data_IF_146172317790
#
_entry.id   IF_146172317790
#
_cell.length_a   1.000
_cell.length_b   1.000
_cell.length_c   1.000
_cell.angle_alpha   90.00
_cell.angle_beta   90.00
_cell.angle_gamma   90.00
#
_symmetry.space_group_name_H-M   'P 1'
#
loop_
_entity.id
_entity.type
_entity.pdbx_description
1 polymer ?
#
# COMPACT_ATOMS: atom_id res chain seq x y z
N UNK A 1 53.15 -5.76 -34.55
CA UNK A 1 52.35 -5.86 -35.61
C UNK A 1 51.13 -4.79 -34.83
N UNK A 2 51.13 -3.40 -35.10
CA UNK A 2 50.27 -2.59 -34.58
C UNK A 2 49.53 -2.39 -35.76
N UNK A 3 47.83 -2.78 -35.51
CA UNK A 3 46.92 -2.80 -36.55
C UNK A 3 46.56 -1.38 -36.31
N UNK A 4 46.68 -1.02 -37.67
CA UNK A 4 46.16 0.33 -38.07
C UNK A 4 44.46 0.12 -38.28
N UNK A 5 44.11 0.83 -36.81
CA UNK A 5 42.49 0.52 -37.11
C UNK A 5 41.76 1.62 -38.01
N UNK A 6 40.73 1.13 -39.24
CA UNK A 6 40.60 2.00 -40.25
C UNK A 6 39.63 3.34 -39.66
N UNK A 7 39.35 3.97 -40.23
CA UNK A 7 38.31 5.36 -40.05
C UNK A 7 37.28 4.63 -40.12
N UNK A 8 37.15 4.02 -40.97
CA UNK A 8 35.66 3.31 -40.78
C UNK A 8 35.26 2.12 -39.72
N UNK A 9 35.94 1.70 -39.10
CA UNK A 9 36.17 0.65 -37.54
C UNK A 9 35.77 1.56 -36.41
N UNK A 10 36.56 2.31 -36.44
CA UNK A 10 36.52 3.67 -35.46
C UNK A 10 35.13 4.55 -35.45
N UNK A 11 34.56 5.15 -36.54
CA UNK A 11 33.35 4.96 -36.29
C UNK A 11 32.13 4.63 -36.11
N UNK A 12 32.21 3.43 -36.76
CA UNK A 12 31.75 1.73 -36.03
C UNK A 12 31.14 1.35 -34.92
N UNK A 13 31.97 1.30 -34.17
CA UNK A 13 32.61 1.58 -33.02
C UNK A 13 32.56 2.47 -31.61
N UNK A 14 32.38 3.96 -32.35
CA UNK A 14 31.82 5.22 -31.95
C UNK A 14 29.90 4.92 -31.93
N UNK A 15 29.47 4.78 -32.71
CA UNK A 15 28.30 4.54 -33.13
C UNK A 15 27.75 3.39 -32.35
N UNK A 16 28.33 2.30 -32.15
CA UNK A 16 28.19 0.90 -31.17
C UNK A 16 27.95 1.75 -29.72
N UNK A 17 29.15 2.21 -29.45
CA UNK A 17 29.03 3.07 -27.85
C UNK A 17 27.52 4.03 -27.29
N UNK A 18 27.51 4.93 -28.30
CA UNK A 18 26.30 5.98 -28.38
C UNK A 18 24.92 5.31 -28.68
N UNK A 19 24.77 3.61 -29.14
CA UNK A 19 23.75 3.23 -29.30
C UNK A 19 23.30 2.87 -27.99
N UNK A 20 24.63 1.84 -27.55
CA UNK A 20 24.43 1.05 -26.20
C UNK A 20 24.33 1.81 -24.68
N UNK A 21 24.64 3.24 -25.16
CA UNK A 21 24.74 4.08 -24.14
C UNK A 21 23.41 5.02 -24.26
N UNK A 22 22.74 5.07 -24.81
CA UNK A 22 21.16 5.39 -25.21
C UNK A 22 19.89 4.51 -24.48
N UNK A 23 20.64 3.10 -24.58
CA UNK A 23 19.82 1.47 -24.59
C UNK A 23 19.67 1.77 -23.02
N UNK A 24 21.26 1.96 -22.48
CA UNK A 24 21.42 1.93 -20.74
C UNK A 24 20.59 2.72 -20.39
N UNK A 25 20.42 4.21 -21.09
CA UNK A 25 19.54 5.13 -20.11
C UNK A 25 18.53 5.04 -20.53
N UNK A 26 17.85 4.63 -21.92
CA UNK A 26 16.11 3.78 -21.44
C UNK A 26 16.04 3.06 -20.66
N UNK A 27 16.63 1.95 -20.53
CA UNK A 27 16.34 0.94 -18.98
C UNK A 27 16.91 1.33 -17.86
N UNK A 28 17.80 2.64 -17.86
CA UNK A 28 17.66 3.37 -16.67
C UNK A 28 16.70 3.92 -16.16
N UNK A 29 15.94 4.61 -17.00
CA UNK A 29 15.04 5.36 -16.82
C UNK A 29 13.53 4.93 -16.74
N UNK A 30 13.46 3.50 -17.53
CA UNK A 30 12.07 2.67 -17.52
C UNK A 30 11.69 1.59 -16.73
N UNK A 31 12.65 1.29 -15.99
CA UNK A 31 12.76 0.15 -15.16
C UNK A 31 13.95 0.37 -14.13
N UNK A 32 14.62 1.05 -13.76
CA UNK A 32 15.68 1.59 -12.47
C UNK A 32 14.78 2.29 -11.78
N UNK A 33 14.64 3.50 -12.52
CA UNK A 33 14.24 4.86 -11.49
C UNK A 33 12.67 4.59 -10.85
N UNK A 34 11.99 3.87 -11.69
CA UNK A 34 10.81 3.70 -11.38
C UNK A 34 10.53 2.91 -9.90
N UNK A 35 11.54 1.55 -9.77
CA UNK A 35 11.76 0.80 -9.50
C UNK A 35 12.30 1.24 -7.73
N UNK A 36 13.49 1.72 -7.71
CA UNK A 36 14.06 2.79 -6.78
C UNK A 36 13.59 3.94 -5.87
N UNK A 37 12.00 4.45 -6.25
CA UNK A 37 11.05 5.20 -6.34
C UNK A 37 10.03 5.10 -5.87
N UNK A 38 9.65 3.54 -6.07
CA UNK A 38 8.53 3.15 -5.46
C UNK A 38 8.47 2.62 -4.07
N UNK A 39 7.66 3.28 -3.10
CA UNK A 39 7.69 3.42 -2.09
C UNK A 39 7.56 1.80 -1.65
N UNK A 40 8.32 2.12 -0.77
CA UNK A 40 8.69 0.21 0.40
C UNK A 40 7.25 -0.39 1.02
N UNK A 41 6.72 -0.99 0.24
CA UNK A 41 5.58 -1.49 0.21
C UNK A 41 6.04 -2.42 1.63
N UNK A 42 5.54 -2.58 2.42
CA UNK A 42 5.75 -3.49 3.58
C UNK A 42 4.56 -4.23 3.41
N UNK A 43 4.21 -5.77 2.95
CA UNK A 43 2.98 -6.33 3.54
C UNK A 43 3.47 -7.09 4.38
N UNK A 44 2.68 -6.36 5.81
CA UNK A 44 2.93 -7.25 7.01
C UNK A 44 1.77 -8.20 6.82
N UNK A 45 2.15 -9.26 6.45
CA UNK A 45 1.25 -10.90 7.14
C UNK A 45 1.65 -10.85 8.64
N UNK A 46 0.24 -10.79 9.04
CA UNK A 46 0.03 -10.62 10.36
C UNK A 46 0.13 -12.16 10.75
N UNK A 47 1.61 -12.53 11.12
CA UNK A 47 2.19 -14.37 11.50
C UNK A 47 0.65 -15.06 12.19
N UNK A 48 -0.60 -15.12 11.76
CA UNK A 48 -1.41 -15.85 11.97
C UNK A 48 -1.82 -16.92 11.50
N UNK A 49 -0.75 -17.93 11.93
CA UNK A 49 -1.15 -19.10 11.28
C UNK A 49 -2.38 -20.12 10.74
N UNK A 50 -3.37 -19.61 11.24
CA UNK A 50 -4.68 -19.73 10.86
C UNK A 50 -5.60 -18.31 10.08
N UNK A 51 -5.44 -17.98 8.48
CA UNK A 51 -6.26 -17.64 7.65
C UNK A 51 -7.22 -17.59 8.12
N UNK A 52 -7.65 -17.02 9.76
CA UNK A 52 -9.44 -16.56 9.69
C UNK A 52 -9.66 -15.72 9.14
N UNK A 53 -10.80 -15.75 8.46
CA UNK A 53 -11.76 -14.80 7.69
C UNK A 53 -12.22 -14.24 9.19
N UNK A 54 -11.92 -12.80 9.47
CA UNK A 54 -12.48 -11.62 10.45
C UNK A 54 -13.79 -11.03 9.62
N UNK A 55 -14.64 -11.24 10.74
CA UNK A 55 -16.36 -10.95 9.83
C UNK A 55 -16.52 -9.62 10.68
N UNK A 56 -16.80 -8.22 9.98
CA UNK A 56 -17.37 -7.60 10.91
C UNK A 56 -19.19 -7.81 10.37
N UNK A 57 -19.88 -7.67 11.63
CA UNK A 57 -21.08 -8.38 11.53
C UNK A 57 -21.49 -7.43 12.50
N UNK A 58 -23.22 -7.58 12.87
CA UNK A 58 -23.62 -7.11 14.10
C UNK A 58 -23.59 -7.44 15.24
N UNK A 59 -22.92 -8.02 15.05
CA UNK A 59 -22.98 -8.91 16.51
C UNK A 59 -21.20 -8.69 16.73
N UNK A 60 -20.56 -8.54 15.82
CA UNK A 60 -19.27 -7.67 15.88
C UNK A 60 -18.98 -6.89 15.28
N UNK A 61 -19.80 -5.61 15.46
CA UNK A 61 -19.21 -4.62 14.59
C UNK A 61 -18.07 -3.93 14.69
N UNK A 62 -17.05 -4.13 15.50
CA UNK A 62 -15.57 -3.67 15.49
C UNK A 62 -15.17 -4.79 15.44
N UNK A 63 -13.64 -4.15 14.95
CA UNK A 63 -12.32 -5.21 15.17
C UNK A 63 -10.85 -3.85 15.69
N UNK A 64 -10.50 -4.49 16.43
CA UNK A 64 -9.31 -4.03 17.00
C UNK A 64 -7.82 -4.28 16.48
N UNK A 65 -6.70 -3.83 16.12
CA UNK A 65 -5.68 -4.83 15.63
C UNK A 65 -4.73 -3.96 15.90
N UNK A 66 -3.59 -4.49 16.91
CA UNK A 66 -2.33 -3.73 17.16
C UNK A 66 -1.23 -4.15 16.26
N UNK A 67 -0.72 -3.16 16.09
CA UNK A 67 0.73 -3.95 14.81
C UNK A 67 1.94 -2.75 15.13
N UNK A 68 3.25 -3.22 14.80
CA UNK A 68 4.25 -2.88 14.97
C UNK A 68 4.88 -2.19 13.66
N UNK A 69 4.45 -0.71 13.04
CA UNK A 69 4.99 -0.52 11.77
C UNK A 69 6.58 -0.24 11.81
N UNK A 70 6.96 -0.96 10.25
CA UNK A 70 7.98 -1.33 10.35
C UNK A 70 8.77 0.43 9.53
N UNK A 71 8.12 1.00 8.98
CA UNK A 71 8.72 2.08 7.85
C UNK A 71 9.01 3.08 8.61
N UNK A 72 9.93 4.37 8.54
CA UNK A 72 10.03 5.21 9.09
C UNK A 72 9.11 6.22 8.91
N UNK A 73 8.61 6.39 7.77
CA UNK A 73 7.25 7.25 7.08
C UNK A 73 6.27 6.26 6.77
N UNK A 74 4.92 6.73 7.40
CA UNK A 74 3.75 5.79 7.17
C UNK A 74 2.63 6.96 6.57
N UNK A 75 2.51 6.72 5.47
CA UNK A 75 1.92 7.48 4.16
C UNK A 75 0.42 6.59 3.97
N UNK A 76 0.42 5.41 3.81
CA UNK A 76 -0.94 4.46 3.57
C UNK A 76 -1.02 3.36 4.28
N UNK A 77 -2.17 3.03 4.56
CA UNK A 77 -2.70 1.39 4.62
C UNK A 77 -3.52 0.83 3.75
N UNK A 78 -3.43 -0.24 3.45
CA UNK A 78 -4.28 -0.93 3.06
C UNK A 78 -4.74 -2.15 3.67
N UNK A 79 -6.08 -2.96 3.14
CA UNK A 79 -6.57 -4.24 3.74
C UNK A 79 -7.07 -4.67 2.44
N UNK A 80 -7.21 -6.17 2.69
CA UNK A 80 -7.99 -6.21 1.72
C UNK A 80 -9.28 -6.85 2.76
N UNK A 81 -10.58 -6.49 1.51
CA UNK A 81 -11.74 -6.83 2.04
C UNK A 81 -12.65 -7.74 1.15
N UNK A 82 -13.59 -8.83 1.78
CA UNK A 82 -14.76 -9.27 0.73
C UNK A 82 -15.71 -8.31 1.59
N UNK A 83 -16.82 -7.68 0.74
CA UNK A 83 -18.30 -7.65 1.47
C UNK A 83 -19.31 -8.59 1.00
N UNK A 84 -19.74 -9.34 2.20
CA UNK A 84 -20.66 -9.96 1.63
C UNK A 84 -22.31 -9.32 2.32
N UNK A 85 -23.39 -9.38 1.51
CA UNK A 85 -24.60 -8.35 2.77
C UNK A 85 -24.84 -7.52 2.76
N UNK A 86 -23.73 -6.70 1.91
CA UNK A 86 -23.60 -5.58 3.03
C UNK A 86 -25.07 -4.69 3.13
N UNK A 87 -25.42 -3.80 4.39
CA UNK A 87 -26.80 -3.24 5.06
C UNK A 87 -26.70 -1.77 3.45
N UNK A 88 -27.95 -1.25 2.74
CA UNK A 88 -28.07 -0.13 2.69
C UNK A 88 -28.22 0.89 3.76
N UNK A 89 -27.06 1.71 3.31
CA UNK A 89 -27.03 2.60 4.31
C UNK A 89 -26.06 2.23 5.62
N UNK A 90 -25.31 1.21 5.23
CA UNK A 90 -23.93 1.11 6.05
C UNK A 90 -22.98 2.06 6.18
N UNK A 91 -22.24 2.22 7.30
CA UNK A 91 -20.98 3.13 7.03
C UNK A 91 -19.82 2.49 7.50
N UNK A 92 -18.60 2.56 7.24
CA UNK A 92 -17.22 1.86 7.31
C UNK A 92 -16.60 2.81 7.91
N UNK A 93 -16.41 2.65 9.28
CA UNK A 93 -15.48 3.78 9.84
C UNK A 93 -14.15 2.74 10.43
N UNK A 94 -13.09 3.77 10.49
CA UNK A 94 -11.57 3.22 10.06
C UNK A 94 -10.71 4.52 10.71
N UNK A 95 -10.12 3.90 11.70
CA UNK A 95 -9.34 4.51 12.94
C UNK A 95 -8.03 3.77 13.10
N UNK A 96 -7.20 4.63 12.84
CA UNK A 96 -5.87 4.69 12.99
C UNK A 96 -5.02 5.42 14.50
N UNK A 97 -4.72 4.74 15.65
CA UNK A 97 -4.33 5.17 16.60
C UNK A 97 -2.78 5.12 17.03
N UNK A 98 -2.12 5.33 17.54
CA UNK A 98 -1.07 4.77 19.09
C UNK A 98 -1.73 3.70 19.67
N UNK A 99 -0.96 2.94 19.61
CA UNK A 99 -1.41 1.39 20.43
C UNK A 99 -1.23 1.66 21.46
N UNK A 100 -0.59 2.43 22.59
CA UNK A 100 -0.17 2.87 23.76
C UNK A 100 -0.64 4.08 24.21
N UNK A 101 -0.87 5.11 23.65
CA UNK A 101 -1.57 6.62 24.05
C UNK A 101 -2.56 7.33 23.76
N UNK A 102 -2.87 5.53 22.64
CA UNK A 102 -4.41 6.40 21.89
C UNK A 102 -4.84 7.57 20.95
N UNK A 103 -4.02 8.13 20.82
CA UNK A 103 -3.62 9.28 20.17
C UNK A 103 -4.20 9.06 19.15
N UNK A 104 -4.87 9.74 18.39
CA UNK A 104 -5.53 9.06 17.18
C UNK A 104 -4.80 10.22 15.97
N UNK A 105 -4.64 9.78 14.64
CA UNK A 105 -3.27 10.08 13.78
C UNK A 105 -4.39 10.39 12.47
N UNK A 106 -5.72 9.36 12.05
CA UNK A 106 -6.38 9.25 11.28
C UNK A 106 -7.47 8.89 11.40
N UNK A 107 -9.16 9.29 11.53
CA UNK A 107 -10.36 8.79 10.95
C UNK A 107 -10.78 8.89 9.74
N UNK A 108 -11.46 8.18 9.22
CA UNK A 108 -12.25 8.35 8.00
C UNK A 108 -13.35 7.21 7.75
N UNK A 109 -14.89 7.94 7.72
CA UNK A 109 -15.96 7.19 7.64
C UNK A 109 -16.39 7.08 5.86
N UNK A 110 -16.76 6.04 5.42
CA UNK A 110 -17.20 5.68 4.25
C UNK A 110 -18.31 4.78 4.00
N UNK A 111 -19.26 4.85 2.54
CA UNK A 111 -20.49 4.18 2.64
C UNK A 111 -20.11 2.91 2.60
N UNK A 112 -20.06 1.83 3.70
CA UNK A 112 -19.76 0.22 3.32
C UNK A 112 -20.04 -0.03 1.68
N UNK A 113 -21.21 0.06 1.32
CA UNK A 113 -21.62 -0.16 0.08
C UNK A 113 -20.48 0.65 -1.29
N UNK A 114 -19.84 1.48 -0.84
CA UNK A 114 -18.94 1.74 -2.26
C UNK A 114 -17.76 1.29 -1.81
N UNK A 115 -17.48 0.92 -0.50
CA UNK A 115 -15.78 0.41 -0.22
C UNK A 115 -16.10 -1.39 -0.53
N UNK A 116 -17.27 -2.16 0.07
CA UNK A 116 -17.16 -4.01 0.18
C UNK A 116 -18.20 -4.02 -0.69
N UNK A 117 -18.93 -3.51 -1.53
CA UNK A 117 -20.19 -4.17 -2.28
C UNK A 117 -19.34 -4.86 -3.66
N UNK A 118 -18.80 -5.32 -3.43
CA UNK A 118 -18.15 -6.24 -4.89
C UNK A 118 -18.09 -8.06 -4.26
N UNK A 119 -18.39 -9.15 -4.79
CA UNK A 119 -18.14 -10.44 -5.06
C UNK A 119 -16.61 -10.89 -4.66
N UNK A 120 -15.87 -9.83 -5.07
CA UNK A 120 -14.28 -9.52 -5.39
C UNK A 120 -14.10 -9.06 -4.51
N UNK A 121 -12.68 -9.84 -3.95
CA UNK A 121 -12.04 -9.16 -3.00
C UNK A 121 -11.12 -7.61 -3.10
N UNK A 122 -11.19 -6.70 -2.57
CA UNK A 122 -11.10 -5.46 -3.13
C UNK A 122 -10.17 -4.90 -1.82
N UNK A 123 -9.25 -4.32 -2.64
CA UNK A 123 -8.03 -3.60 -1.68
C UNK A 123 -8.60 -2.11 -1.00
N UNK A 124 -9.10 -2.10 0.41
CA UNK A 124 -9.65 -0.68 0.81
C UNK A 124 -8.18 0.67 1.43
N UNK A 125 -7.96 1.15 0.87
CA UNK A 125 -6.95 1.95 1.13
C UNK A 125 -7.09 3.25 2.32
N UNK A 126 -6.42 3.60 3.21
CA UNK A 126 -6.71 4.40 3.88
C UNK A 126 -5.24 5.44 3.06
N UNK A 127 -5.50 6.58 2.72
CA UNK A 127 -3.98 7.18 2.81
C UNK A 127 -4.18 8.80 3.85
N UNK A 128 -2.89 8.69 4.60
CA UNK A 128 -3.37 10.20 5.47
C UNK A 128 -2.92 11.10 5.23
N UNK A 129 -3.45 12.33 5.18
CA UNK A 129 -3.36 13.34 4.79
C UNK A 129 -2.14 13.93 4.85
N UNK A 130 -1.55 13.80 6.14
CA UNK A 130 0.45 14.24 6.63
C UNK A 130 0.71 12.62 6.73
N UNK A 131 2.19 12.64 6.36
CA UNK A 131 2.36 11.23 6.53
C UNK A 131 3.10 11.35 7.70
N UNK A 132 2.66 9.95 8.82
CA UNK A 132 3.14 9.96 9.85
C UNK A 132 4.76 9.84 9.73
N UNK A 133 5.61 10.52 10.55
CA UNK A 133 7.21 10.74 10.55
C UNK A 133 7.54 10.08 11.43
N UNK A 134 8.77 9.46 12.02
CA UNK A 134 9.03 8.72 13.22
C UNK A 134 8.31 7.55 13.79
N UNK A 135 7.36 6.74 12.40
CA UNK A 135 6.43 5.88 13.05
C UNK A 135 7.49 4.53 12.96
N UNK A 136 8.63 4.11 12.93
CA UNK A 136 9.03 2.98 12.65
C UNK A 136 9.45 2.64 14.63
N UNK A 137 9.16 1.51 14.14
CA UNK A 137 8.80 0.59 15.66
C UNK A 137 7.77 1.22 16.64
N UNK A 138 7.11 1.96 15.98
CA UNK A 138 5.89 2.34 17.26
C UNK A 138 4.82 1.55 16.97
N UNK A 139 3.73 1.36 18.00
CA UNK A 139 2.76 0.02 18.07
C UNK A 139 1.70 1.13 17.67
N UNK A 140 0.96 0.63 16.51
CA UNK A 140 -0.28 1.27 16.09
C UNK A 140 -1.28 0.46 16.55
N UNK A 141 -2.61 1.33 16.68
CA UNK A 141 -3.76 0.57 16.49
C UNK A 141 -4.15 1.10 15.09
N UNK A 142 -5.31 -0.10 14.47
CA UNK A 142 -6.34 0.12 13.66
C UNK A 142 -7.40 -0.38 13.91
N UNK A 143 -8.35 -0.07 14.20
CA UNK A 143 -9.74 0.20 14.49
C UNK A 143 -10.81 0.06 13.16
N UNK A 144 -11.37 -1.21 13.07
CA UNK A 144 -12.58 -1.20 11.80
C UNK A 144 -13.91 -1.22 12.71
N UNK A 145 -14.96 -0.28 12.51
CA UNK A 145 -16.27 -0.31 12.60
C UNK A 145 -17.56 -0.13 11.82
N UNK A 146 -18.13 -1.00 12.18
CA UNK A 146 -19.16 -1.30 11.21
C UNK A 146 -20.56 -0.35 11.56
N UNK A 147 -20.77 0.60 11.06
CA UNK A 147 -22.29 1.23 11.73
C UNK A 147 -22.96 0.74 11.16
N UNK A 148 -24.61 0.51 11.26
CA UNK A 148 -25.56 0.00 10.94
C UNK A 148 -26.14 1.26 10.29
N UNK A 149 -26.63 1.72 8.94
CA UNK A 149 -27.56 2.48 8.77
C UNK A 149 -28.93 1.56 8.91
N UNK A 150 -29.68 3.03 9.89
CA UNK A 150 -31.01 2.50 10.34
C UNK A 150 -31.53 1.56 8.97
N UNK A 151 -31.78 0.30 9.25
CA UNK A 151 -32.69 -0.24 8.54
C UNK A 151 -34.34 0.02 8.96
N UNK A 152 -35.27 0.57 8.34
CA UNK A 152 -36.19 1.42 8.07
C UNK A 152 -37.21 0.07 7.27
#
# INVERSE_FOLDING_TARGET
>A
MERKISKIQFFQMFMLLLVTGAVCVLVYKAQIRENLHRPLEYTMMTEHKDRGEIVLSREMPEISEVFTCKTPELKKISIECVGKNVAAGAMLSMVLADGETGEVYFEEEKPAGEVLNSRIQKKVEMELKEPLKGSENKKLRLTWKLQNGDST
#
